data_IF_721512184530
#
_entry.id   IF_721512184530
#
_cell.length_a   1.000
_cell.length_b   1.000
_cell.length_c   1.000
_cell.angle_alpha   90.00
_cell.angle_beta   90.00
_cell.angle_gamma   90.00
#
_symmetry.space_group_name_H-M   'P 1'
#
loop_
_entity.id
_entity.type
_entity.pdbx_description
1 polymer ?
#
# COMPACT_ATOMS: atom_id res chain seq x y z
N UNK A 1 62.72 43.42 15.19
CA UNK A 1 62.01 41.98 15.80
C UNK A 1 60.60 42.13 15.59
N UNK A 2 60.10 41.79 14.06
CA UNK A 2 59.93 40.29 14.03
C UNK A 2 59.47 39.81 14.80
N UNK A 3 57.41 39.47 14.66
CA UNK A 3 57.10 38.15 14.52
C UNK A 3 55.98 38.16 15.89
N UNK A 4 55.13 38.43 15.90
CA UNK A 4 54.07 37.34 16.83
C UNK A 4 52.50 38.01 16.30
N UNK A 5 52.26 36.83 15.34
CA UNK A 5 51.38 36.69 14.54
C UNK A 5 50.34 35.53 14.84
N UNK A 6 49.24 36.12 15.30
CA UNK A 6 47.77 34.95 15.32
C UNK A 6 48.17 34.16 16.76
N UNK A 7 46.75 34.37 17.64
CA UNK A 7 46.42 32.96 18.10
C UNK A 7 45.39 33.65 18.85
N UNK A 8 43.75 34.20 18.35
CA UNK A 8 42.45 34.72 19.11
C UNK A 8 41.90 33.72 17.70
N UNK A 9 41.61 32.87 17.03
CA UNK A 9 40.41 32.17 16.25
C UNK A 9 40.51 30.42 16.38
N UNK A 10 40.19 29.89 17.80
CA UNK A 10 40.93 28.52 17.78
C UNK A 10 40.00 28.66 19.57
N UNK A 11 38.75 29.08 19.61
CA UNK A 11 37.79 28.44 20.13
C UNK A 11 36.58 28.00 18.90
N UNK A 12 36.63 27.22 18.03
CA UNK A 12 36.46 25.90 18.39
C UNK A 12 35.01 25.93 18.52
N UNK A 13 34.21 25.94 17.74
CA UNK A 13 33.25 24.88 16.80
C UNK A 13 33.72 23.56 17.88
N UNK A 14 32.97 23.16 18.35
CA UNK A 14 33.13 22.21 19.22
C UNK A 14 31.09 22.26 20.13
N UNK A 15 30.20 22.27 19.37
CA UNK A 15 29.17 22.72 19.90
C UNK A 15 27.72 22.26 18.98
N UNK A 16 28.75 20.86 18.06
CA UNK A 16 27.37 20.61 17.22
C UNK A 16 27.81 19.37 17.28
N UNK A 17 28.52 18.05 17.66
CA UNK A 17 28.95 16.81 17.43
C UNK A 17 27.83 15.71 17.60
N UNK A 18 27.18 15.99 19.08
CA UNK A 18 26.23 14.52 20.10
C UNK A 18 25.20 15.09 20.28
N UNK A 19 24.32 15.23 18.86
CA UNK A 19 22.87 15.55 19.18
C UNK A 19 22.64 13.91 19.18
N UNK A 20 22.22 13.26 20.33
CA UNK A 20 21.75 12.28 20.83
C UNK A 20 20.57 11.51 19.82
N UNK A 21 21.23 10.80 18.50
CA UNK A 21 20.83 9.89 17.87
C UNK A 21 20.01 8.75 17.99
N UNK A 22 20.04 8.52 19.46
CA UNK A 22 18.86 7.08 20.13
C UNK A 22 17.63 7.89 19.60
N UNK A 23 17.34 9.11 20.26
CA UNK A 23 15.90 9.78 19.54
C UNK A 23 14.97 9.66 18.84
N UNK A 24 16.28 9.82 17.79
CA UNK A 24 15.80 9.90 16.17
C UNK A 24 15.24 8.54 16.03
N UNK A 25 16.37 7.58 16.13
CA UNK A 25 16.05 6.02 16.41
C UNK A 25 15.05 5.27 16.62
N UNK A 26 14.28 5.91 18.19
CA UNK A 26 13.49 5.52 18.81
C UNK A 26 11.87 5.91 18.28
N UNK A 27 11.91 7.15 17.88
CA UNK A 27 10.60 7.95 16.95
C UNK A 27 10.62 6.78 15.51
N UNK A 28 11.43 6.69 15.06
CA UNK A 28 11.57 5.77 13.93
C UNK A 28 11.19 4.65 13.55
N UNK A 29 11.60 3.74 14.99
CA UNK A 29 11.04 2.77 15.51
C UNK A 29 9.18 2.75 15.55
N UNK A 30 8.83 3.84 16.19
CA UNK A 30 7.32 4.02 16.78
C UNK A 30 6.90 4.35 15.60
N UNK A 31 7.15 5.09 14.93
CA UNK A 31 6.52 5.15 13.28
C UNK A 31 5.96 4.22 12.34
N UNK A 32 7.21 3.30 12.18
CA UNK A 32 7.15 1.81 11.59
C UNK A 32 6.35 0.77 12.53
N UNK A 33 6.54 0.85 13.98
CA UNK A 33 5.39 -0.08 14.73
C UNK A 33 3.92 0.43 14.21
N UNK A 34 3.53 1.48 14.15
CA UNK A 34 2.48 2.36 13.66
C UNK A 34 1.98 2.20 12.63
N UNK A 35 2.70 1.96 11.50
CA UNK A 35 2.52 1.96 10.01
C UNK A 35 2.60 0.14 9.87
N UNK A 36 3.16 -0.63 10.66
CA UNK A 36 2.62 -1.96 10.54
C UNK A 36 1.28 -2.61 11.08
N UNK A 37 1.27 -1.54 12.24
CA UNK A 37 -0.08 -1.73 12.61
C UNK A 37 -1.45 -1.48 11.62
N UNK A 38 -1.27 0.04 10.84
CA UNK A 38 -2.20 0.51 9.96
C UNK A 38 -2.41 -0.20 9.01
N UNK A 39 -1.21 -1.39 8.49
CA UNK A 39 -1.12 -1.99 7.59
C UNK A 39 -1.84 -3.52 7.61
N UNK A 40 -1.66 -3.77 9.32
CA UNK A 40 -2.24 -4.82 8.96
C UNK A 40 -3.65 -4.85 9.38
N UNK A 41 -4.83 -3.67 9.77
CA UNK A 41 -5.85 -3.28 10.22
C UNK A 41 -6.25 -2.55 8.76
N UNK A 42 -5.63 -2.13 7.60
CA UNK A 42 -6.27 -2.46 6.00
C UNK A 42 -6.42 -3.61 5.17
N UNK A 43 -5.16 -4.54 5.66
CA UNK A 43 -4.89 -5.79 5.16
C UNK A 43 -6.73 -6.62 5.65
N UNK A 44 -6.74 -6.62 7.38
CA UNK A 44 -8.11 -7.23 7.88
C UNK A 44 -9.32 -6.69 7.19
N UNK A 45 -9.32 -5.32 7.06
CA UNK A 45 -10.49 -5.04 6.31
C UNK A 45 -10.64 -5.03 4.89
N UNK A 46 -9.55 -5.47 4.20
CA UNK A 46 -9.22 -5.94 2.36
C UNK A 46 -10.00 -7.32 3.00
N UNK A 47 -9.37 -8.52 3.52
CA UNK A 47 -9.99 -9.83 4.01
C UNK A 47 -11.47 -10.09 3.87
N UNK A 48 -12.17 -9.19 4.81
CA UNK A 48 -13.26 -8.86 5.50
C UNK A 48 -14.16 -8.37 4.13
N UNK A 49 -13.97 -7.88 3.26
CA UNK A 49 -15.15 -7.46 2.21
C UNK A 49 -14.75 -7.30 1.44
N UNK A 50 -14.20 -8.84 0.96
CA UNK A 50 -13.95 -9.98 -0.27
C UNK A 50 -15.16 -9.83 -0.69
N UNK A 51 -16.62 -10.16 0.38
CA UNK A 51 -17.80 -10.53 -0.42
C UNK A 51 -18.66 -9.67 -0.94
N UNK A 52 -17.96 -8.25 -0.53
CA UNK A 52 -19.14 -7.31 -1.04
C UNK A 52 -18.04 -6.82 -1.99
N UNK A 53 -17.34 -7.29 -2.71
CA UNK A 53 -16.82 -7.03 -3.94
C UNK A 53 -16.62 -8.37 -5.15
N UNK A 54 -17.10 -9.49 -4.47
CA UNK A 54 -17.12 -10.21 -5.17
C UNK A 54 -18.61 -9.64 -5.99
N UNK A 55 -19.66 -9.26 -4.71
CA UNK A 55 -20.84 -9.11 -5.34
C UNK A 55 -21.00 -8.06 -6.12
N UNK A 56 -20.20 -6.81 -6.21
CA UNK A 56 -19.96 -5.24 -7.34
C UNK A 56 -19.59 -6.26 -8.23
N UNK A 57 -18.41 -7.10 -8.51
CA UNK A 57 -18.05 -7.52 -9.35
C UNK A 57 -18.97 -8.33 -10.27
N UNK A 58 -19.76 -8.91 -9.48
CA UNK A 58 -20.74 -9.99 -10.17
C UNK A 58 -22.35 -9.30 -11.17
N UNK A 59 -22.34 -7.92 -10.14
CA UNK A 59 -23.94 -7.27 -10.31
C UNK A 59 -23.41 -6.63 -11.23
N UNK A 60 -22.63 -5.60 -11.23
CA UNK A 60 -21.86 -4.46 -12.49
C UNK A 60 -21.89 -4.56 -13.68
N UNK A 61 -23.34 -3.83 -14.09
CA UNK A 61 -23.28 -3.95 -15.96
C UNK A 61 -23.82 -2.29 -16.20
N UNK A 62 -23.31 -1.63 -15.74
CA UNK A 62 -24.01 0.02 -15.54
C UNK A 62 -22.75 0.65 -14.69
N UNK A 63 -22.66 2.21 -15.31
CA UNK A 63 -22.21 2.89 -14.59
C UNK A 63 -23.43 3.32 -13.39
N UNK A 64 -22.70 3.68 -12.07
CA UNK A 64 -23.99 4.16 -11.29
C UNK A 64 -22.29 5.31 -10.62
N UNK A 65 -23.59 6.19 -9.65
CA UNK A 65 -22.86 6.60 -8.59
C UNK A 65 -22.47 6.13 -7.33
N UNK A 66 -22.83 5.08 -6.98
CA UNK A 66 -22.25 3.92 -5.83
C UNK A 66 -21.35 3.17 -6.08
N UNK A 67 -21.48 3.10 -7.47
CA UNK A 67 -20.05 2.41 -8.46
C UNK A 67 -19.01 3.04 -8.20
N UNK A 68 -18.95 4.49 -8.55
CA UNK A 68 -17.88 5.03 -8.72
C UNK A 68 -17.49 5.36 -7.01
N UNK A 69 -18.00 5.66 -6.22
CA UNK A 69 -17.70 6.13 -4.68
C UNK A 69 -17.13 4.48 -4.86
N UNK A 70 -17.50 3.30 -4.66
CA UNK A 70 -17.04 2.16 -4.65
C UNK A 70 -15.27 1.99 -5.08
N UNK A 71 -15.02 2.47 -5.92
CA UNK A 71 -14.19 2.69 -7.20
C UNK A 71 -13.32 3.68 -6.22
N UNK A 72 -13.71 5.03 -6.06
CA UNK A 72 -12.77 5.78 -4.99
C UNK A 72 -11.96 5.72 -4.10
N UNK A 73 -13.11 4.71 -3.51
CA UNK A 73 -12.74 3.75 -2.21
C UNK A 73 -11.95 2.75 -2.04
N UNK A 74 -11.42 1.83 -2.84
CA UNK A 74 -10.69 0.89 -3.43
C UNK A 74 -9.86 1.84 -3.63
N UNK A 75 -10.22 2.63 -4.55
CA UNK A 75 -8.55 3.25 -5.17
C UNK A 75 -7.56 3.68 -3.98
N UNK A 76 -8.28 4.59 -2.99
CA UNK A 76 -7.80 5.50 -1.86
C UNK A 76 -7.46 4.02 -0.61
N UNK A 77 -7.72 2.98 -0.35
CA UNK A 77 -7.61 1.98 0.43
C UNK A 77 -5.77 1.00 -0.14
N UNK A 78 -6.21 0.60 -1.63
CA UNK A 78 -4.75 -0.01 -1.86
C UNK A 78 -3.73 1.16 -1.77
N UNK A 79 -4.20 2.76 -1.91
CA UNK A 79 -2.74 3.62 -2.31
C UNK A 79 -2.53 3.53 -1.03
N UNK A 80 -3.36 3.56 0.24
CA UNK A 80 -2.89 3.76 1.52
C UNK A 80 -2.38 2.90 1.50
N UNK A 81 -2.53 1.63 1.57
CA UNK A 81 -2.09 0.28 2.02
C UNK A 81 -0.09 0.50 1.47
N UNK A 82 -0.24 0.95 -0.19
CA UNK A 82 1.33 0.55 -0.45
C UNK A 82 1.80 1.63 0.03
N UNK A 83 1.01 3.10 0.32
CA UNK A 83 1.94 4.02 1.05
C UNK A 83 2.73 3.99 2.25
N UNK A 84 2.23 3.18 2.89
CA UNK A 84 2.36 2.78 4.62
C UNK A 84 3.62 1.57 4.40
N UNK A 85 4.06 0.33 3.21
CA UNK A 85 5.26 -0.13 2.87
C UNK A 85 5.82 1.05 2.24
N UNK A 86 5.76 2.18 1.94
CA UNK A 86 6.66 2.96 0.75
C UNK A 86 7.27 3.83 1.93
N UNK A 87 6.69 4.60 3.00
CA UNK A 87 6.91 5.52 4.11
C UNK A 87 7.84 4.47 4.89
N UNK A 88 7.48 3.37 5.41
CA UNK A 88 8.18 2.24 5.76
C UNK A 88 9.57 1.54 5.39
N UNK A 89 9.93 1.83 4.23
CA UNK A 89 10.86 1.84 3.38
C UNK A 89 10.92 0.12 3.19
N UNK A 90 9.64 -0.44 3.49
CA UNK A 90 9.24 -1.71 3.33
C UNK A 90 8.89 -2.43 2.11
N UNK A 91 8.37 -3.40 1.34
CA UNK A 91 8.22 -3.87 0.30
C UNK A 91 6.60 -4.66 0.10
N UNK A 92 6.33 -3.51 -0.09
CA UNK A 92 4.96 -4.11 -0.64
C UNK A 92 4.96 -5.50 -1.67
N UNK A 93 5.74 -5.53 -2.49
CA UNK A 93 5.77 -7.03 -3.29
C UNK A 93 6.17 -8.12 -3.11
N UNK A 94 7.17 -7.56 -1.91
CA UNK A 94 7.64 -8.85 -0.67
C UNK A 94 6.86 -9.21 -0.33
N UNK A 95 5.81 -8.51 0.91
CA UNK A 95 5.14 -8.72 1.42
C UNK A 95 4.13 -9.80 1.17
N UNK A 96 3.47 -9.62 -0.28
CA UNK A 96 2.49 -10.76 -0.69
C UNK A 96 3.41 -11.70 -1.39
N UNK A 97 4.28 -11.99 -1.40
CA UNK A 97 5.13 -13.03 -1.37
C UNK A 97 5.43 -13.85 -0.62
N UNK A 98 5.49 -13.12 0.68
CA UNK A 98 6.16 -13.88 1.83
C UNK A 98 5.14 -14.04 3.18
N UNK A 99 4.17 -13.81 3.16
CA UNK A 99 2.75 -13.33 4.00
C UNK A 99 3.38 -12.84 5.29
N UNK A 100 4.04 -11.24 5.01
CA UNK A 100 4.70 -11.13 6.31
C UNK A 100 3.94 -10.13 7.58
N UNK A 101 2.91 -8.94 6.66
CA UNK A 101 1.55 -7.81 7.25
C UNK A 101 0.41 -8.48 7.18
N UNK A 102 0.76 -9.12 5.70
CA UNK A 102 -1.34 -9.50 5.39
C UNK A 102 -1.07 -10.51 5.09
N UNK A 103 -2.31 -11.00 5.36
CA UNK A 103 -3.22 -12.49 5.31
C UNK A 103 -3.13 -13.29 3.64
N UNK A 104 -3.38 -14.26 3.65
CA UNK A 104 -3.67 -14.83 1.71
C UNK A 104 -4.58 -14.50 1.60
N UNK A 105 -5.95 -14.37 2.70
CA UNK A 105 -7.27 -13.22 2.37
C UNK A 105 -7.06 -12.36 1.75
N UNK A 106 -6.58 -11.09 2.44
CA UNK A 106 -6.12 -9.87 2.07
C UNK A 106 -5.65 -9.89 0.67
N UNK A 107 -4.51 -11.00 0.49
CA UNK A 107 -4.48 -11.17 -1.15
C UNK A 107 -5.15 -10.82 -2.01
N UNK A 108 -6.20 -12.05 -1.62
CA UNK A 108 -6.87 -12.59 -2.56
C UNK A 108 -8.20 -11.81 -2.66
N UNK A 109 -8.37 -10.48 -1.51
CA UNK A 109 -9.64 -9.65 -1.34
C UNK A 109 -8.73 -7.93 -2.42
N UNK A 110 -7.31 -8.33 -2.39
CA UNK A 110 -6.64 -7.28 -3.26
C UNK A 110 -6.54 -7.37 -4.58
N UNK A 111 -6.44 -8.75 -5.30
CA UNK A 111 -7.14 -9.13 -6.33
C UNK A 111 -8.38 -9.18 -6.64
N UNK A 112 -9.29 -9.46 -5.77
CA UNK A 112 -10.65 -9.19 -6.44
C UNK A 112 -11.00 -7.58 -6.76
N UNK A 113 -10.65 -6.60 -5.78
CA UNK A 113 -10.34 -5.66 -5.78
C UNK A 113 -10.18 -5.07 -7.05
N UNK A 114 -9.19 -5.28 -7.30
CA UNK A 114 -8.72 -5.06 -9.02
C UNK A 114 -9.18 -5.19 -9.77
N UNK A 115 -9.95 -6.67 -9.85
CA UNK A 115 -10.77 -7.37 -11.17
C UNK A 115 -12.14 -6.16 -11.28
N UNK A 116 -12.90 -5.81 -10.11
CA UNK A 116 -13.50 -5.17 -9.98
C UNK A 116 -12.98 -3.73 -10.22
N UNK A 117 -12.00 -3.25 -10.20
CA UNK A 117 -11.63 -1.59 -10.90
C UNK A 117 -11.01 -2.05 -12.61
N UNK A 118 -10.92 -3.29 -12.98
CA UNK A 118 -10.56 -3.80 -14.07
C UNK A 118 -11.93 -3.78 -14.97
N UNK A 119 -12.94 -4.63 -14.36
CA UNK A 119 -14.55 -4.43 -14.82
C UNK A 119 -15.12 -3.49 -15.40
N UNK A 120 -14.97 -2.27 -13.97
CA UNK A 120 -15.55 -1.05 -13.68
C UNK A 120 -15.23 0.14 -14.68
N UNK A 121 -13.66 -0.17 -14.64
CA UNK A 121 -13.18 0.81 -16.02
C UNK A 121 -13.55 0.49 -17.25
N UNK A 122 -13.72 -0.50 -17.67
CA UNK A 122 -14.60 -0.72 -19.21
C UNK A 122 -15.88 0.35 -18.90
N UNK A 123 -16.68 0.65 -17.95
CA UNK A 123 -18.25 0.95 -17.64
C UNK A 123 -18.01 2.72 -18.32
N UNK A 124 -16.68 3.30 -17.23
CA UNK A 124 -16.40 4.33 -17.43
C UNK A 124 -15.35 5.32 -18.04
N UNK A 125 -15.21 6.50 -18.46
CA UNK A 125 -13.97 7.37 -19.02
C UNK A 125 -13.57 7.57 -17.91
N UNK A 126 -12.40 6.78 -17.39
CA UNK A 126 -11.53 6.39 -16.57
C UNK A 126 -10.40 7.89 -17.05
N UNK A 127 -10.29 8.51 -18.27
CA UNK A 127 -9.36 9.93 -18.41
C UNK A 127 -9.71 11.14 -17.89
N UNK A 128 -11.15 10.92 -17.78
CA UNK A 128 -12.09 12.04 -17.06
C UNK A 128 -11.60 12.09 -15.63
N UNK A 129 -11.62 11.18 -14.65
CA UNK A 129 -11.14 11.06 -13.35
C UNK A 129 -10.27 12.28 -12.96
N UNK A 130 -10.02 12.22 -11.63
CA UNK A 130 -8.59 13.71 -11.44
C UNK A 130 -7.75 12.71 -11.74
N UNK A 131 -6.56 13.05 -12.30
CA UNK A 131 -4.80 12.54 -12.68
C UNK A 131 -4.74 11.30 -11.04
N UNK A 132 -4.69 11.89 -9.91
CA UNK A 132 -4.68 10.72 -8.69
C UNK A 132 -5.29 9.84 -8.31
N UNK A 133 -6.49 9.56 -9.61
CA UNK A 133 -7.47 8.19 -9.21
C UNK A 133 -6.90 7.56 -10.31
N UNK A 134 -6.72 8.18 -11.41
CA UNK A 134 -6.18 7.32 -12.56
C UNK A 134 -4.73 7.08 -12.20
N UNK A 135 -3.80 7.15 -11.44
CA UNK A 135 -2.31 6.91 -11.07
C UNK A 135 -2.64 6.13 -10.32
N UNK A 136 -3.12 6.05 -9.16
CA UNK A 136 -3.73 5.28 -8.13
C UNK A 136 -4.24 4.54 -8.19
N UNK A 137 -5.44 3.93 -9.37
CA UNK A 137 -5.88 3.05 -10.53
C UNK A 137 -5.03 2.02 -11.11
N UNK A 138 -3.91 2.76 -11.68
CA UNK A 138 -2.83 2.21 -12.55
C UNK A 138 -1.82 1.18 -12.08
N UNK A 139 -1.28 1.73 -10.82
CA UNK A 139 -0.48 1.09 -9.79
C UNK A 139 -1.50 0.47 -8.75
N UNK A 140 -2.60 0.05 -8.51
CA UNK A 140 -3.40 -0.50 -7.93
C UNK A 140 -2.94 -2.26 -9.39
N UNK A 141 -3.71 -1.83 -10.25
CA UNK A 141 -4.16 -2.81 -11.18
C UNK A 141 -2.20 -3.44 -11.38
N UNK A 142 -1.44 -3.11 -11.47
CA UNK A 142 0.12 -3.31 -11.50
C UNK A 142 0.52 -4.92 -10.71
N UNK A 143 -0.23 -4.93 -9.56
CA UNK A 143 0.24 -5.73 -8.69
C UNK A 143 -0.92 -7.00 -9.04
N UNK A 144 -1.71 -6.72 -9.92
CA UNK A 144 -2.48 -7.70 -10.54
C UNK A 144 -2.15 -9.30 -10.55
N UNK A 145 -1.20 -8.98 -11.40
CA UNK A 145 -0.20 -10.45 -12.20
C UNK A 145 0.69 -11.07 -10.67
N UNK A 146 0.67 -10.24 -9.79
CA UNK A 146 1.52 -10.65 -8.35
C UNK A 146 0.50 -11.64 -7.52
N UNK A 147 -0.56 -10.92 -7.21
CA UNK A 147 -1.78 -11.53 -6.38
C UNK A 147 -1.82 -12.70 -7.38
N UNK A 148 -2.23 -12.82 -8.45
CA UNK A 148 -2.77 -14.07 -9.20
C UNK A 148 -1.52 -15.08 -9.50
N UNK A 149 -0.32 -14.81 -9.29
CA UNK A 149 1.35 -16.02 -9.03
C UNK A 149 0.88 -16.45 -7.63
N UNK A 150 0.58 -15.63 -6.89
CA UNK A 150 0.55 -16.13 -5.14
C UNK A 150 -0.47 -16.86 -4.73
N UNK A 151 -1.55 -16.47 -5.35
CA UNK A 151 -3.29 -17.38 -5.34
C UNK A 151 -3.04 -19.11 -5.80
N UNK A 152 -2.21 -18.86 -7.18
CA UNK A 152 -2.20 -19.98 -8.12
C UNK A 152 -1.12 -20.79 -7.21
N UNK A 153 -0.40 -20.37 -6.37
CA UNK A 153 1.01 -20.74 -6.09
C UNK A 153 0.68 -21.89 -4.47
N UNK A 154 -0.35 -21.40 -4.17
CA UNK A 154 -0.90 -22.09 -2.79
C UNK A 154 -2.27 -22.74 -2.80
N UNK A 155 -2.04 -24.54 -2.23
CA UNK A 155 -2.89 -25.00 -2.07
C UNK A 155 -4.11 -24.44 -1.46
N UNK A 156 -5.29 -23.28 -1.93
CA UNK A 156 -6.09 -23.65 -1.26
C UNK A 156 -7.21 -24.77 -1.12
N UNK A 157 -6.81 -25.16 0.20
CA UNK A 157 -7.18 -26.57 0.86
C UNK A 157 -8.40 -26.73 1.64
N UNK A 158 -9.32 -25.21 1.35
CA UNK A 158 -10.38 -24.91 2.17
C UNK A 158 -11.25 -24.14 0.76
N UNK A 159 -10.89 -24.35 -0.62
CA UNK A 159 -11.72 -23.44 -1.34
C UNK A 159 -12.02 -22.34 -1.02
N UNK A 160 -11.45 -21.42 -0.12
CA UNK A 160 -11.65 -20.08 -0.15
C UNK A 160 -11.27 -18.84 -0.60
N UNK A 161 -10.55 -19.07 -1.81
CA UNK A 161 -10.00 -18.20 -2.63
C UNK A 161 -10.68 -17.85 -3.57
N UNK A 162 -11.57 -17.00 -3.83
CA UNK A 162 -12.53 -16.33 -4.69
C UNK A 162 -11.65 -15.98 -6.20
N UNK A 163 -10.92 -14.86 -5.98
CA UNK A 163 -10.36 -14.22 -7.30
C UNK A 163 -9.79 -15.11 -8.20
N UNK A 164 -9.06 -15.88 -8.52
CA UNK A 164 -9.04 -16.63 -9.42
C UNK A 164 -10.14 -17.07 -10.15
N UNK A 165 -11.70 -17.31 -9.73
CA UNK A 165 -12.41 -17.83 -9.65
C UNK A 165 -13.26 -16.66 -10.84
N UNK A 166 -13.19 -15.57 -10.29
CA UNK A 166 -13.81 -14.43 -10.93
C UNK A 166 -13.10 -14.34 -12.52
N UNK A 167 -13.99 -14.21 -13.50
CA UNK A 167 -13.29 -14.41 -14.91
C UNK A 167 -13.22 -12.55 -15.65
#
# INVERSE_FOLDING_TARGET
MKNLVIFLISLAMVGCSHADNSSVKEREAEISKALASRTMAIGDDIAQSRRLYITAYNTINTKSEMTNELLIYTVRKVDSLIGNYETDKDSFENDINANKKISLEAVDGLCIMNKFLQKYSTLIDLKKAPPSIQESTRRALSYQPLYLKRLSSDKDYLGQLQCINLK
#
